data_IF_134061310477
#
_entry.id   IF_134061310477
#
_cell.length_a   1.000
_cell.length_b   1.000
_cell.length_c   1.000
_cell.angle_alpha   90.00
_cell.angle_beta   90.00
_cell.angle_gamma   90.00
#
_symmetry.space_group_name_H-M   'P 1'
#
loop_
_entity.id
_entity.type
_entity.pdbx_description
1 polymer ?
#
# COMPACT_ATOMS: atom_id res chain seq x y z
N UNK A 1 -2.35 -14.01 -28.51
CA UNK A 1 -1.50 -13.61 -27.65
C UNK A 1 -1.62 -12.19 -26.86
N UNK A 2 -1.99 -11.48 -27.79
CA UNK A 2 -2.19 -9.73 -26.98
C UNK A 2 -3.18 -9.52 -25.93
N UNK A 3 -4.15 -10.15 -26.50
CA UNK A 3 -5.51 -9.68 -25.03
C UNK A 3 -5.47 -10.00 -24.15
N UNK A 4 -4.99 -11.46 -23.53
CA UNK A 4 -4.83 -11.89 -22.69
C UNK A 4 -3.78 -10.81 -21.58
N UNK A 5 -2.90 -10.32 -22.03
CA UNK A 5 -1.86 -9.49 -21.61
C UNK A 5 -2.22 -8.15 -20.91
N UNK A 6 -2.66 -8.04 -21.94
CA UNK A 6 -3.52 -6.05 -21.78
C UNK A 6 -4.94 -6.52 -20.40
N UNK A 7 -5.87 -7.38 -20.42
CA UNK A 7 -6.66 -7.16 -18.83
C UNK A 7 -6.02 -7.47 -17.90
N UNK A 8 -5.07 -8.70 -18.01
CA UNK A 8 -4.19 -8.86 -16.68
C UNK A 8 -3.27 -7.48 -16.34
N UNK A 9 -3.08 -7.18 -17.36
CA UNK A 9 -1.86 -5.51 -16.06
C UNK A 9 -2.88 -4.54 -16.41
N UNK A 10 -4.08 -4.27 -16.54
CA UNK A 10 -5.03 -3.56 -16.18
C UNK A 10 -5.80 -3.78 -14.74
N UNK A 11 -5.77 -5.13 -14.71
CA UNK A 11 -6.57 -5.58 -13.50
C UNK A 11 -5.14 -5.43 -12.06
N UNK A 12 -3.78 -5.56 -12.71
CA UNK A 12 -2.86 -5.32 -11.67
C UNK A 12 -2.58 -4.12 -11.60
N UNK A 13 -2.47 -3.22 -12.06
CA UNK A 13 -2.43 -1.66 -12.40
C UNK A 13 -3.36 -1.18 -11.30
N UNK A 14 -4.59 -1.28 -11.41
CA UNK A 14 -6.33 -1.27 -10.65
C UNK A 14 -5.97 -2.19 -9.34
N UNK A 15 -5.58 -2.88 -9.49
CA UNK A 15 -5.15 -3.29 -7.43
C UNK A 15 -4.32 -2.59 -7.01
N UNK A 16 -3.30 -2.49 -7.73
CA UNK A 16 -2.13 -1.75 -7.20
C UNK A 16 -2.44 -0.48 -6.79
N UNK A 17 -3.34 -0.02 -7.67
CA UNK A 17 -3.91 1.78 -7.49
C UNK A 17 -5.01 1.45 -5.80
N UNK A 18 -5.75 0.52 -6.18
CA UNK A 18 -6.56 0.28 -5.03
C UNK A 18 -5.66 0.06 -3.34
N UNK A 19 -4.54 -0.55 -3.50
CA UNK A 19 -3.90 -0.63 -2.32
C UNK A 19 -3.07 0.77 -2.03
N UNK A 20 -2.68 1.49 -2.89
CA UNK A 20 -2.00 2.59 -2.84
C UNK A 20 -2.92 3.81 -2.26
N UNK A 21 -3.67 3.71 -2.79
CA UNK A 21 -5.20 4.54 -2.71
C UNK A 21 -5.62 4.72 -0.95
N UNK A 22 -6.27 3.35 -0.70
CA UNK A 22 -6.44 2.80 0.86
C UNK A 22 -5.07 3.55 1.72
N UNK A 23 -4.22 3.26 1.36
CA UNK A 23 -2.54 3.64 2.74
C UNK A 23 -2.84 5.19 2.58
N UNK A 24 -2.94 6.03 1.16
CA UNK A 24 -3.10 7.07 1.23
C UNK A 24 -4.24 7.94 2.22
N UNK A 25 -5.28 7.38 1.61
CA UNK A 25 -6.60 8.20 2.51
C UNK A 25 -6.62 8.03 3.55
N UNK A 26 -6.55 6.48 4.15
CA UNK A 26 -6.48 5.81 5.66
C UNK A 26 -5.53 6.59 6.40
N UNK A 27 -4.26 6.64 6.16
CA UNK A 27 -2.87 7.07 6.88
C UNK A 27 -3.08 8.64 6.66
N UNK A 28 -2.83 9.10 5.64
CA UNK A 28 -3.30 10.79 5.72
C UNK A 28 -4.26 11.05 5.94
N UNK A 29 -5.63 11.00 6.57
CA UNK A 29 -6.11 11.27 7.33
C UNK A 29 -6.24 11.26 8.51
N UNK A 30 -5.72 10.22 9.24
CA UNK A 30 -5.71 9.63 10.84
C UNK A 30 -4.48 9.80 11.54
N UNK A 31 -3.27 9.82 10.41
CA UNK A 31 -1.80 10.41 10.82
C UNK A 31 -1.76 11.14 11.84
N UNK A 32 -2.60 12.03 11.94
CA UNK A 32 -2.59 13.17 12.95
C UNK A 32 -3.18 12.83 14.41
N UNK A 33 -3.50 11.64 14.58
CA UNK A 33 -4.73 11.01 16.44
C UNK A 33 -3.28 10.34 16.27
N UNK A 34 -2.16 10.20 15.81
CA UNK A 34 -1.10 9.61 16.97
C UNK A 34 -0.24 10.45 17.46
N UNK A 35 0.21 10.00 19.08
CA UNK A 35 0.91 10.90 19.98
C UNK A 35 2.01 11.09 20.02
N UNK A 36 2.99 10.06 18.74
CA UNK A 36 3.84 9.82 18.67
C UNK A 36 4.74 11.01 17.63
N UNK A 37 5.25 11.71 17.82
CA UNK A 37 5.87 12.95 16.35
C UNK A 37 6.49 12.08 15.73
N UNK A 38 7.44 11.47 15.89
CA UNK A 38 8.24 10.55 14.80
C UNK A 38 7.83 9.57 13.62
N UNK A 39 6.42 9.14 14.55
CA UNK A 39 5.23 7.90 13.82
C UNK A 39 4.81 8.87 12.86
N UNK A 40 4.10 10.00 13.53
CA UNK A 40 3.11 11.02 12.57
C UNK A 40 4.11 11.41 11.37
N UNK A 41 5.63 12.00 11.52
CA UNK A 41 5.89 12.31 10.54
C UNK A 41 6.06 11.36 9.28
N UNK A 42 6.58 10.05 9.97
CA UNK A 42 6.91 8.54 9.29
C UNK A 42 5.36 8.64 7.82
N UNK A 43 4.31 8.58 8.81
CA UNK A 43 3.39 8.11 8.53
C UNK A 43 2.87 9.11 7.26
N UNK A 44 3.37 10.46 7.59
CA UNK A 44 2.68 11.87 6.44
C UNK A 44 3.56 11.32 5.39
N UNK A 45 4.71 11.12 5.55
CA UNK A 45 5.63 11.06 4.35
C UNK A 45 4.96 9.49 4.03
N UNK A 46 4.63 8.42 4.42
CA UNK A 46 4.13 7.31 3.54
C UNK A 46 3.07 7.59 2.79
N UNK A 47 1.44 8.06 3.65
CA UNK A 47 0.75 8.79 2.35
C UNK A 47 0.78 9.59 1.52
N UNK A 48 1.94 10.47 1.44
CA UNK A 48 2.23 11.09 0.57
C UNK A 48 2.73 10.72 -0.30
N UNK A 49 3.57 9.83 -0.71
CA UNK A 49 4.03 9.25 -1.36
C UNK A 49 3.04 7.88 -1.99
N UNK A 50 2.26 7.31 -1.18
CA UNK A 50 1.93 6.19 -1.39
C UNK A 50 0.18 6.96 -3.01
N UNK A 51 0.19 8.04 -2.26
CA UNK A 51 -1.23 9.21 -3.14
C UNK A 51 -0.23 9.28 -4.70
N UNK A 52 1.07 9.49 -4.78
CA UNK A 52 1.84 9.77 -5.96
C UNK A 52 1.67 8.53 -6.63
N UNK A 53 2.07 7.40 -5.82
CA UNK A 53 1.89 6.16 -6.86
C UNK A 53 0.93 5.51 -6.97
N UNK A 54 -0.61 5.88 -6.35
CA UNK A 54 -1.60 5.49 -6.34
C UNK A 54 -2.33 6.57 -7.83
N UNK A 55 -1.92 7.50 -7.73
CA UNK A 55 -1.67 8.61 -9.41
C UNK A 55 -1.28 8.20 -10.30
N UNK A 56 -0.34 7.39 -10.82
CA UNK A 56 1.16 6.74 -11.32
C UNK A 56 0.01 5.25 -11.78
N UNK A 57 -0.40 4.65 -11.28
CA UNK A 57 -1.09 3.56 -11.52
C UNK A 57 -2.47 3.69 -11.62
N UNK A 58 -3.01 4.63 -11.38
CA UNK A 58 -4.55 5.50 -12.01
C UNK A 58 -4.56 5.52 -13.59
N UNK A 59 -3.37 6.59 -13.83
CA UNK A 59 -3.04 6.95 -15.53
C UNK A 59 -2.37 6.22 -16.14
N UNK A 60 -1.80 4.56 -15.32
CA UNK A 60 -1.62 3.37 -16.35
C UNK A 60 -3.15 2.53 -16.42
N UNK A 61 -4.24 2.71 -16.14
CA UNK A 61 -5.82 2.49 -16.01
C UNK A 61 -6.40 2.41 -17.82
N UNK A 62 -7.29 2.11 -17.62
CA UNK A 62 -8.33 1.23 -19.38
C UNK A 62 -8.69 3.19 -19.38
N UNK A 63 -8.14 3.82 -20.31
CA UNK A 63 -8.52 5.35 -20.94
C UNK A 63 -9.47 4.97 -21.71
N UNK A 64 -11.09 5.29 -21.44
CA UNK A 64 -11.97 5.09 -22.03
C UNK A 64 -11.84 6.34 -22.92
N UNK A 65 -12.06 6.81 -24.38
CA UNK A 65 -12.29 7.70 -25.24
C UNK A 65 -13.20 8.31 -24.61
N UNK A 66 -12.60 9.95 -24.13
CA UNK A 66 -13.78 10.69 -23.65
C UNK A 66 -14.22 10.46 -22.12
N UNK A 67 -13.86 9.89 -21.65
CA UNK A 67 -14.03 9.47 -19.92
C UNK A 67 -12.65 9.82 -19.07
N UNK A 68 -12.90 10.74 -17.82
CA UNK A 68 -11.70 10.50 -16.75
C UNK A 68 -11.27 8.66 -16.71
N UNK A 69 -10.40 8.51 -16.18
CA UNK A 69 -9.76 6.96 -15.64
C UNK A 69 -10.87 7.30 -14.40
N UNK A 70 -11.48 6.08 -14.31
CA UNK A 70 -12.12 6.03 -12.65
C UNK A 70 -11.48 5.31 -12.16
N UNK A 71 -11.59 6.32 -10.84
CA UNK A 71 -11.02 6.11 -9.52
C UNK A 71 -10.67 4.03 -9.36
N UNK A 72 -9.81 3.63 -8.99
CA UNK A 72 -10.11 2.40 -7.98
C UNK A 72 -10.64 2.60 -6.49
N UNK A 73 -11.65 2.02 -5.99
CA UNK A 73 -11.67 2.11 -4.95
C UNK A 73 -11.02 1.46 -3.88
N UNK A 74 -10.48 1.78 -3.26
CA UNK A 74 -10.11 1.84 -1.80
C UNK A 74 -9.76 0.44 -1.64
N UNK A 75 -8.85 0.04 -1.08
CA UNK A 75 -9.08 -1.83 -0.98
C UNK A 75 -8.92 -1.96 0.53
N UNK A 76 -10.25 -2.49 0.68
CA UNK A 76 -11.17 -2.19 1.91
C UNK A 76 -10.70 -3.29 3.03
N UNK A 77 -9.73 -4.41 2.62
CA UNK A 77 -9.49 -5.19 3.90
C UNK A 77 -8.09 -4.43 4.41
N UNK A 78 -7.34 -3.50 3.74
CA UNK A 78 -5.92 -2.24 3.99
C UNK A 78 -6.97 -1.65 4.78
N UNK A 79 -8.07 -1.03 3.92
CA UNK A 79 -8.59 0.28 4.88
C UNK A 79 -8.89 -0.35 6.49
N UNK A 80 -9.66 -1.20 6.52
CA UNK A 80 -9.91 -2.01 7.41
C UNK A 80 -9.16 -2.16 8.60
N UNK A 81 -8.23 -3.13 7.95
CA UNK A 81 -6.93 -2.93 9.09
C UNK A 81 -5.94 -2.10 10.04
N UNK A 82 -5.92 -0.88 8.66
CA UNK A 82 -5.48 0.17 9.11
C UNK A 82 -6.19 1.06 10.33
N UNK A 83 -7.66 1.18 9.83
CA UNK A 83 -8.76 2.14 10.62
C UNK A 83 -8.22 0.95 11.90
N UNK A 84 -8.72 -0.58 12.40
CA UNK A 84 -8.59 -0.80 13.76
C UNK A 84 -7.35 -0.59 14.35
N UNK A 85 -6.13 -0.55 13.80
CA UNK A 85 -5.07 -0.29 14.00
C UNK A 85 -4.95 1.42 14.70
N UNK A 86 -5.79 2.14 13.98
CA UNK A 86 -5.21 3.58 14.41
C UNK A 86 -6.27 3.52 15.72
N UNK A 87 -7.40 2.59 15.73
CA UNK A 87 -8.46 2.97 16.97
C UNK A 87 -7.84 2.49 18.20
N UNK A 88 -6.98 0.79 18.25
CA UNK A 88 -6.44 0.35 19.59
C UNK A 88 -5.32 0.94 19.68
N UNK A 89 -4.84 2.04 18.64
CA UNK A 89 -3.26 2.26 19.70
C UNK A 89 -3.04 4.12 19.24
N UNK A 90 -3.07 5.04 20.03
CA UNK A 90 -2.72 6.35 20.06
C UNK A 90 -1.45 6.33 20.03
N UNK A 91 -0.42 5.44 20.05
CA UNK A 91 1.37 6.09 19.87
C UNK A 91 1.52 5.83 18.46
N UNK A 92 0.64 5.03 17.58
CA UNK A 92 0.94 4.43 16.30
C UNK A 92 1.79 3.59 15.92
N UNK A 93 2.02 2.41 16.81
CA UNK A 93 3.45 1.44 16.77
C UNK A 93 2.44 0.38 16.05
N UNK A 94 0.54 -0.02 16.56
CA UNK A 94 0.09 -0.64 15.33
C UNK A 94 0.06 -0.53 14.24
N UNK A 95 -0.22 0.86 14.28
CA UNK A 95 -0.04 1.19 12.43
C UNK A 95 1.47 1.02 11.68
N UNK A 96 2.34 1.30 12.41
CA UNK A 96 3.50 1.07 12.10
C UNK A 96 3.34 -0.82 11.98
N UNK A 97 3.33 -1.19 13.02
CA UNK A 97 3.22 -3.08 12.66
C UNK A 97 2.35 -3.53 11.73
N UNK A 98 1.12 -2.66 11.16
CA UNK A 98 0.42 -2.86 9.79
C UNK A 98 0.80 -2.47 8.76
N UNK A 99 1.11 -1.90 8.84
CA UNK A 99 2.13 -1.26 7.26
C UNK A 99 3.54 -2.17 7.21
N UNK A 100 4.15 -2.19 8.29
CA UNK A 100 5.80 -2.96 7.46
C UNK A 100 5.25 -4.83 7.53
N UNK A 101 4.74 -5.19 8.51
CA UNK A 101 4.20 -6.53 8.68
C UNK A 101 3.39 -7.18 8.03
N UNK A 102 1.93 -6.54 7.84
CA UNK A 102 0.77 -7.15 6.92
C UNK A 102 0.58 -6.72 5.79
N UNK A 103 0.74 -5.21 5.23
CA UNK A 103 0.40 -4.71 4.30
C UNK A 103 1.51 -4.47 3.26
N UNK A 104 2.48 -3.96 3.34
CA UNK A 104 3.82 -3.90 2.56
C UNK A 104 4.59 -5.23 2.06
N UNK A 105 4.70 -6.49 2.68
CA UNK A 105 5.00 -7.72 2.41
C UNK A 105 4.55 -8.06 1.15
N UNK A 106 3.03 -8.49 1.25
CA UNK A 106 2.31 -8.45 0.15
C UNK A 106 2.41 -7.95 -1.13
N UNK A 107 2.18 -6.83 -0.47
CA UNK A 107 2.65 -5.57 -1.44
C UNK A 107 3.35 -5.69 -2.16
N UNK A 108 4.36 -5.74 -1.87
CA UNK A 108 6.08 -5.92 -2.95
C UNK A 108 6.02 -7.44 -3.28
N UNK A 109 5.30 -8.67 -3.12
CA UNK A 109 4.81 -9.48 -3.63
C UNK A 109 4.23 -9.15 -5.31
N UNK A 110 3.36 -8.42 -4.59
CA UNK A 110 2.28 -8.19 -5.80
C UNK A 110 3.06 -7.05 -7.15
N UNK A 111 3.95 -6.36 -6.46
CA UNK A 111 4.62 -5.67 -7.03
C UNK A 111 5.76 -6.68 -7.95
N UNK A 112 6.35 -7.23 -7.36
CA UNK A 112 7.18 -7.66 -8.00
C UNK A 112 6.12 -8.55 -9.21
N UNK A 113 5.56 -9.25 -9.33
CA UNK A 113 4.79 -10.06 -10.22
C UNK A 113 4.64 -9.01 -11.61
N UNK A 114 3.31 -8.48 -11.16
CA UNK A 114 3.28 -7.16 -12.08
C UNK A 114 4.68 -6.51 -12.38
N UNK A 115 5.75 -6.62 -12.19
CA UNK A 115 7.26 -6.38 -12.72
C UNK A 115 7.72 -6.91 -13.59
N UNK A 116 7.82 -8.56 -13.27
CA UNK A 116 7.87 -9.71 -13.93
C UNK A 116 7.06 -10.20 -15.50
N UNK A 117 5.96 -10.11 -15.11
CA UNK A 117 5.07 -11.02 -15.98
C UNK A 117 4.19 -9.72 -17.19
N UNK A 118 4.91 -8.63 -17.27
CA UNK A 118 4.52 -7.54 -18.25
C UNK A 118 5.64 -7.32 -19.88
N UNK A 119 5.25 -8.05 -20.69
CA UNK A 119 6.00 -8.00 -21.83
C UNK A 119 6.32 -6.40 -22.38
N UNK A 120 6.98 -6.22 -23.44
CA UNK A 120 7.83 -5.11 -23.97
C UNK A 120 6.79 -4.08 -24.58
N UNK A 121 5.66 -3.89 -24.44
CA UNK A 121 4.94 -3.36 -25.12
C UNK A 121 3.77 -2.03 -24.27
N UNK A 122 3.04 -1.53 -24.30
CA UNK A 122 1.95 -0.30 -23.53
C UNK A 122 2.00 -1.19 -21.96
N UNK A 123 2.17 -2.62 -21.72
CA UNK A 123 2.11 -2.82 -20.81
C UNK A 123 3.49 -3.69 -19.95
N UNK A 124 4.70 -3.09 -20.43
CA UNK A 124 5.45 -2.25 -19.94
C UNK A 124 5.88 -1.36 -19.28
N UNK A 125 4.81 -0.55 -19.06
CA UNK A 125 4.94 1.08 -18.70
C UNK A 125 4.57 0.63 -17.02
N UNK A 126 3.38 -0.68 -16.53
CA UNK A 126 3.10 -1.09 -15.42
C UNK A 126 4.50 -1.25 -14.88
N UNK A 127 4.68 -2.88 -15.51
CA UNK A 127 5.82 -3.87 -15.40
C UNK A 127 7.41 -2.59 -14.39
N UNK A 128 7.53 -1.55 -15.44
CA UNK A 128 8.36 -0.77 -15.18
C UNK A 128 7.80 0.34 -13.71
N UNK A 129 6.77 0.58 -13.93
CA UNK A 129 6.20 1.54 -12.80
C UNK A 129 6.12 0.33 -11.43
N UNK A 130 5.96 -0.88 -11.60
CA UNK A 130 6.01 -1.63 -10.40
C UNK A 130 6.80 -2.35 -9.72
N UNK A 131 7.83 -2.02 -10.60
CA UNK A 131 9.41 -2.11 -10.44
C UNK A 131 10.17 -1.03 -9.61
N UNK A 132 9.82 0.32 -9.74
CA UNK A 132 9.34 1.50 -9.06
C UNK A 132 9.31 1.35 -8.15
N UNK A 133 7.89 1.65 -7.63
CA UNK A 133 7.44 1.24 -6.48
C UNK A 133 7.47 0.09 -5.54
N UNK A 134 8.36 -1.07 -6.02
CA UNK A 134 8.94 -2.34 -5.63
C UNK A 134 9.78 -1.45 -4.58
N UNK A 135 10.94 -0.98 -5.16
CA UNK A 135 11.90 0.12 -5.03
C UNK A 135 11.69 1.25 -3.64
N UNK A 136 10.44 1.99 -3.78
CA UNK A 136 9.82 2.95 -2.50
C UNK A 136 9.35 2.14 -1.50
N UNK A 137 9.00 0.79 -1.78
CA UNK A 137 8.47 -0.12 -0.66
C UNK A 137 9.47 -0.56 0.03
N UNK A 138 10.39 -1.13 -0.29
CA UNK A 138 11.75 -1.76 0.11
C UNK A 138 12.28 -0.62 1.33
N UNK A 139 13.01 0.93 0.47
CA UNK A 139 13.03 1.52 1.07
C UNK A 139 12.25 2.15 2.30
N UNK A 140 11.16 2.21 1.59
CA UNK A 140 10.21 2.37 3.66
C UNK A 140 10.07 1.15 3.95
N UNK A 141 9.67 0.23 3.90
CA UNK A 141 10.03 -0.59 4.57
C UNK A 141 11.39 -0.70 6.26
N UNK A 142 12.42 -0.56 5.40
CA UNK A 142 13.89 -0.52 6.08
C UNK A 142 13.75 0.75 7.04
N UNK A 143 13.23 1.77 6.64
CA UNK A 143 12.89 3.07 7.72
C UNK A 143 11.70 2.83 8.75
N UNK A 144 10.59 1.97 8.34
CA UNK A 144 9.66 2.10 9.24
C UNK A 144 10.01 0.86 10.31
N UNK A 145 10.71 -0.73 9.59
CA UNK A 145 10.95 -1.23 10.48
C UNK A 145 12.15 -0.85 11.88
N UNK A 146 13.20 0.23 11.38
CA UNK A 146 13.99 0.68 11.97
C UNK A 146 13.33 1.30 13.67
N UNK A 147 12.29 2.44 12.66
CA UNK A 147 11.46 3.04 13.87
C UNK A 147 10.77 2.36 14.70
N UNK A 148 9.87 1.01 14.27
CA UNK A 148 9.30 0.17 14.67
C UNK A 148 9.82 -0.44 16.04
N UNK A 149 11.34 -1.20 15.66
CA UNK A 149 12.05 -1.51 16.68
C UNK A 149 12.36 -0.54 17.83
N UNK A 150 12.44 0.58 17.58
CA UNK A 150 12.88 1.32 18.67
C UNK A 150 11.69 1.67 19.66
N UNK A 151 10.45 1.19 19.36
CA UNK A 151 9.44 0.51 20.68
C UNK A 151 9.55 -0.44 21.50
N UNK A 152 9.05 0.00 22.41
CA UNK A 152 9.00 -1.32 23.37
C UNK A 152 7.78 -2.19 23.06
N UNK A 153 7.62 -3.63 22.58
CA UNK A 153 6.78 -4.57 22.76
C UNK A 153 5.49 -4.45 23.47
N UNK A 154 4.29 -3.88 22.59
CA UNK A 154 2.83 -3.90 22.95
C UNK A 154 2.38 -4.86 23.40
N UNK A 155 1.79 -5.41 24.37
CA UNK A 155 1.04 -6.55 24.73
C UNK A 155 0.07 -7.47 23.47
N UNK A 156 -0.70 -5.48 23.18
CA UNK A 156 -1.38 -5.41 21.84
C UNK A 156 -1.17 -5.61 20.86
N UNK A 157 0.43 -5.93 20.72
CA UNK A 157 1.13 -6.07 18.96
C UNK A 157 0.49 -7.65 18.85
N UNK A 158 1.14 -9.01 19.67
CA UNK A 158 0.70 -9.71 19.83
C UNK A 158 -0.92 -10.35 19.47
N UNK A 159 -1.74 -9.63 20.00
CA UNK A 159 -3.00 -9.68 20.09
C UNK A 159 -3.85 -9.24 18.30
N UNK A 160 -3.05 -8.35 18.24
CA UNK A 160 -3.35 -7.52 16.85
C UNK A 160 -2.68 -8.61 15.63
N UNK A 161 -1.83 -8.93 16.07
CA UNK A 161 -0.69 -9.80 15.14
C UNK A 161 -1.77 -11.17 14.95
N UNK A 162 -2.67 -11.43 15.71
CA UNK A 162 -2.86 -12.64 15.90
C UNK A 162 -4.21 -12.67 14.67
N UNK A 163 -5.04 -11.45 15.26
CA UNK A 163 -6.19 -11.17 15.05
C UNK A 163 -6.45 -10.77 12.98
N UNK A 164 -5.01 -10.27 12.49
CA UNK A 164 -4.96 -9.66 11.25
C UNK A 164 -4.57 -11.47 10.53
N UNK A 165 -3.89 -11.96 10.72
CA UNK A 165 -3.49 -13.20 10.23
C UNK A 165 -4.64 -13.67 9.45
N UNK A 166 -5.65 -13.77 10.50
CA UNK A 166 -7.17 -14.65 10.05
C UNK A 166 -7.84 -13.73 9.48
N UNK A 167 -7.55 -12.77 9.25
CA UNK A 167 -8.56 -11.79 8.34
C UNK A 167 -7.85 -11.32 7.29
N UNK A 168 -6.52 -11.05 6.99
CA UNK A 168 -6.03 -9.99 6.04
C UNK A 168 -5.88 -10.70 4.56
N UNK A 169 -6.16 -10.63 3.54
CA UNK A 169 -6.08 -11.31 2.47
C UNK A 169 -5.76 -9.88 1.43
N UNK A 170 -4.63 -9.56 1.21
CA UNK A 170 -4.59 -8.78 -0.36
C UNK A 170 -4.72 -9.59 -1.54
#
# INVERSE_FOLDING_TARGET
>A
MGEFDIASSELHARQLESCFTALYQIIGERCREVNDDGVTIALHVVARECGEWAAQFRDLGPHRAGHDPLDAPPNQSVSDLLNEAFTLDPSGSLVLYAVVVEIFPPLLIRLRDAATTSPSTPVTRVGHRASEAAGFVVATLHSLTSLLRERTPDPQLDEFAQRSRDKFHI
#
